data_IF_395279088496
#
_entry.id   IF_395279088496
#
_cell.length_a   1.000
_cell.length_b   1.000
_cell.length_c   1.000
_cell.angle_alpha   90.00
_cell.angle_beta   90.00
_cell.angle_gamma   90.00
#
_symmetry.space_group_name_H-M   'P 1'
#
loop_
_entity.id
_entity.type
_entity.pdbx_description
1 polymer ?
#
# COMPACT_ATOMS: atom_id res chain seq x y z
N UNK A 1 -7.63 6.89 4.62
CA UNK A 1 -7.97 5.88 5.62
C UNK A 1 -7.02 5.31 5.46
N UNK A 2 -6.67 3.45 6.14
CA UNK A 2 -5.94 2.83 6.31
C UNK A 2 -6.12 1.55 5.41
N UNK A 3 -5.28 1.29 4.55
CA UNK A 3 -5.57 0.50 3.12
C UNK A 3 -5.73 -0.61 4.02
N UNK A 4 -6.58 -1.40 3.52
CA UNK A 4 -6.82 -2.81 4.05
C UNK A 4 -5.69 -4.00 3.88
N UNK A 5 -4.18 -3.87 3.07
CA UNK A 5 -3.36 -4.45 3.08
C UNK A 5 -2.04 -3.71 4.37
N UNK A 6 -2.63 -2.17 4.57
CA UNK A 6 -1.97 -1.89 5.77
C UNK A 6 -2.35 -2.68 6.85
N UNK A 7 -3.52 -2.82 7.25
CA UNK A 7 -4.19 -3.58 8.37
C UNK A 7 -3.67 -4.97 8.71
N UNK A 8 -4.19 -5.39 7.81
CA UNK A 8 -3.22 -6.93 7.47
C UNK A 8 -1.32 -7.14 8.20
N UNK A 9 -1.12 -5.73 7.55
CA UNK A 9 0.83 -5.75 7.93
C UNK A 9 0.51 -5.15 9.24
N UNK A 10 0.02 -4.52 10.05
CA UNK A 10 -0.02 -3.92 11.20
C UNK A 10 -0.54 -5.98 12.58
N UNK A 11 -1.38 -5.73 11.91
CA UNK A 11 -1.98 -7.28 12.38
C UNK A 11 -1.31 -8.28 12.19
N UNK A 12 -0.34 -8.69 11.75
CA UNK A 12 0.76 -9.95 11.46
C UNK A 12 2.02 -9.25 12.36
N UNK A 13 2.02 -8.13 12.59
CA UNK A 13 3.09 -7.53 13.36
C UNK A 13 2.81 -7.93 14.55
N UNK A 14 1.59 -7.35 15.25
CA UNK A 14 0.85 -7.65 16.53
C UNK A 14 1.16 -9.30 17.08
N UNK A 15 0.65 -10.19 15.72
CA UNK A 15 0.50 -11.22 16.21
C UNK A 15 1.70 -11.86 16.62
N UNK A 16 3.23 -11.78 15.65
CA UNK A 16 4.47 -11.57 15.74
C UNK A 16 5.07 -11.45 16.97
N UNK A 17 4.52 -10.04 17.87
CA UNK A 17 4.91 -9.64 19.04
C UNK A 17 4.23 -10.28 19.92
N UNK A 18 3.14 -11.30 19.87
CA UNK A 18 2.44 -11.65 20.74
C UNK A 18 2.82 -13.21 20.85
N UNK A 19 3.56 -14.05 19.81
CA UNK A 19 4.04 -15.30 19.79
C UNK A 19 5.42 -14.86 20.48
N UNK A 20 6.14 -13.80 20.53
CA UNK A 20 7.64 -13.52 21.25
C UNK A 20 7.39 -13.54 22.61
N UNK A 21 6.25 -12.52 23.00
CA UNK A 21 5.99 -12.74 24.33
C UNK A 21 5.56 -14.03 24.88
N UNK A 22 4.56 -15.13 24.62
CA UNK A 22 4.88 -16.31 24.78
C UNK A 22 5.86 -17.30 24.52
N UNK A 23 6.59 -17.21 23.74
CA UNK A 23 7.83 -17.66 23.77
C UNK A 23 8.72 -17.27 25.11
N UNK A 24 9.00 -15.67 25.75
CA UNK A 24 9.24 -16.03 26.90
C UNK A 24 8.71 -16.07 28.26
N UNK A 25 7.72 -17.19 27.95
CA UNK A 25 7.23 -17.64 29.10
C UNK A 25 7.07 -19.04 29.03
N UNK A 26 7.67 -19.97 27.33
CA UNK A 26 7.90 -21.18 27.60
C UNK A 26 7.81 -22.53 28.60
N UNK A 27 8.70 -22.02 29.17
CA UNK A 27 9.12 -22.87 30.37
C UNK A 27 7.85 -23.37 31.13
N UNK A 28 7.17 -22.24 32.16
CA UNK A 28 6.19 -22.01 32.55
C UNK A 28 4.91 -22.53 31.99
N UNK A 29 5.07 -21.95 30.39
CA UNK A 29 3.36 -22.80 30.04
C UNK A 29 3.29 -24.15 29.55
N UNK A 30 4.66 -25.06 29.21
CA UNK A 30 4.92 -26.19 28.85
C UNK A 30 4.32 -26.73 30.42
N UNK A 31 5.25 -26.10 31.34
CA UNK A 31 4.71 -26.83 32.71
C UNK A 31 3.67 -27.07 33.08
N UNK A 32 2.53 -26.26 32.83
CA UNK A 32 1.13 -26.28 33.03
C UNK A 32 0.34 -26.28 32.26
N UNK A 33 0.29 -27.22 30.47
CA UNK A 33 -0.53 -26.70 29.80
C UNK A 33 0.43 -28.43 28.67
N UNK A 34 1.63 -28.90 29.28
CA UNK A 34 2.02 -29.79 28.20
C UNK A 34 2.92 -29.11 27.12
N UNK A 35 3.95 -29.78 26.42
CA UNK A 35 4.38 -29.70 24.96
C UNK A 35 3.67 -29.25 24.14
N UNK A 36 2.64 -30.63 23.88
CA UNK A 36 2.41 -30.42 22.78
C UNK A 36 1.24 -29.42 22.64
N UNK A 37 0.13 -28.95 23.80
CA UNK A 37 -0.31 -28.01 24.02
C UNK A 37 -0.12 -26.42 23.58
N UNK A 38 1.53 -26.30 24.21
CA UNK A 38 1.85 -25.37 23.72
C UNK A 38 2.20 -25.17 22.30
N UNK A 39 2.81 -26.43 21.60
CA UNK A 39 3.34 -26.36 20.24
C UNK A 39 2.16 -25.86 18.77
N UNK A 40 1.00 -26.54 19.52
CA UNK A 40 -0.53 -26.25 18.89
C UNK A 40 -0.71 -24.95 18.94
N UNK A 41 -0.60 -24.05 19.94
CA UNK A 41 -0.96 -22.75 20.03
C UNK A 41 -0.15 -22.29 19.00
N UNK A 42 1.19 -22.38 19.17
CA UNK A 42 2.04 -21.41 18.45
C UNK A 42 2.03 -21.79 16.76
N UNK A 43 1.17 -23.28 16.54
CA UNK A 43 1.13 -23.66 14.99
C UNK A 43 0.26 -22.89 14.32
N UNK A 44 -1.05 -22.75 15.50
CA UNK A 44 -1.88 -21.72 15.08
C UNK A 44 -1.76 -20.49 14.67
N UNK A 45 -0.84 -19.28 15.20
CA UNK A 45 -0.53 -18.40 14.89
C UNK A 45 0.06 -18.25 14.16
N UNK A 46 1.45 -19.70 13.26
CA UNK A 46 2.03 -19.28 12.78
C UNK A 46 1.40 -19.34 11.23
N UNK A 47 0.42 -20.09 11.21
CA UNK A 47 -0.60 -20.26 10.24
C UNK A 47 -1.72 -19.53 10.10
N UNK A 48 -2.15 -18.90 11.13
CA UNK A 48 -3.06 -17.30 10.85
C UNK A 48 -2.12 -16.57 10.05
N UNK A 49 -0.83 -16.07 10.46
CA UNK A 49 0.11 -15.38 9.42
C UNK A 49 0.61 -15.31 8.18
N UNK A 50 0.65 -16.90 8.14
CA UNK A 50 0.80 -17.46 6.39
C UNK A 50 -0.40 -16.97 5.75
N UNK A 51 -1.80 -17.33 6.24
CA UNK A 51 -2.91 -17.07 5.73
C UNK A 51 -3.29 -15.49 5.91
N UNK A 52 -2.66 -14.64 6.39
CA UNK A 52 -2.37 -13.32 6.21
C UNK A 52 -2.10 -12.65 5.21
N UNK A 53 -0.47 -12.91 5.23
CA UNK A 53 0.32 -13.07 4.78
C UNK A 53 0.08 -13.03 2.78
N UNK A 54 -0.85 -13.94 2.44
CA UNK A 54 -0.95 -14.54 1.40
C UNK A 54 -2.40 -13.63 0.98
N UNK A 55 -3.10 -13.45 2.35
CA UNK A 55 -3.98 -12.43 1.55
C UNK A 55 -3.64 -10.96 1.56
N UNK A 56 -2.68 -10.32 2.41
CA UNK A 56 -2.05 -9.23 2.25
C UNK A 56 -1.38 -9.31 0.46
N UNK A 57 -0.73 -10.26 0.26
CA UNK A 57 -0.28 -10.14 -1.12
C UNK A 57 -0.84 -10.22 -2.53
N UNK A 58 -2.57 -10.75 -2.02
CA UNK A 58 -3.52 -10.75 -3.30
C UNK A 58 -4.02 -9.35 -3.30
N UNK A 59 -3.75 -8.08 -2.41
CA UNK A 59 -3.79 -6.95 -2.17
C UNK A 59 -2.94 -5.95 -2.95
N UNK A 60 -3.75 -5.13 -3.86
CA UNK A 60 -2.34 -4.50 -4.91
C UNK A 60 -2.04 -3.38 -4.25
N UNK A 61 -0.33 -2.60 -4.29
CA UNK A 61 0.42 -1.99 -3.33
C UNK A 61 -0.15 -0.51 -3.51
N UNK A 62 -0.78 -0.22 -5.28
CA UNK A 62 -1.52 0.88 -5.59
C UNK A 62 -1.33 0.63 -7.29
N UNK A 63 -1.69 2.00 -7.95
CA UNK A 63 -2.45 1.88 -8.82
C UNK A 63 -1.56 2.21 -9.78
N UNK A 64 -1.31 2.00 -11.46
CA UNK A 64 -0.54 2.59 -12.07
C UNK A 64 -1.29 3.44 -13.17
N UNK A 65 -1.31 4.72 -13.87
CA UNK A 65 -1.61 4.77 -15.06
C UNK A 65 -0.95 5.64 -16.21
N UNK A 66 -0.65 4.81 -17.24
CA UNK A 66 0.85 5.18 -18.12
C UNK A 66 -0.34 5.92 -19.34
N UNK A 67 -0.35 6.92 -19.82
CA UNK A 67 -0.58 7.83 -20.87
C UNK A 67 -0.70 9.16 -20.55
N UNK A 68 -1.47 9.58 -21.80
CA UNK A 68 -1.65 11.02 -21.15
C UNK A 68 -2.33 11.58 -20.39
N UNK A 69 -2.09 12.44 -19.18
CA UNK A 69 -2.96 13.40 -18.89
C UNK A 69 -3.16 14.83 -18.70
N UNK A 70 -4.04 15.22 -17.81
CA UNK A 70 -3.62 16.94 -17.94
C UNK A 70 -3.56 17.34 -16.30
N UNK A 71 -2.60 18.27 -15.82
CA UNK A 71 -2.65 19.22 -14.61
C UNK A 71 -2.96 20.23 -14.90
N UNK A 72 -3.46 21.30 -13.75
CA UNK A 72 -3.54 22.54 -13.64
C UNK A 72 -1.96 23.53 -13.58
N UNK A 73 -2.24 24.39 -14.69
CA UNK A 73 -1.06 25.18 -14.78
C UNK A 73 -0.86 26.26 -13.14
N UNK A 74 0.19 26.35 -12.36
CA UNK A 74 -0.21 26.85 -11.08
C UNK A 74 0.13 28.35 -11.76
N UNK A 75 -0.68 29.32 -10.81
CA UNK A 75 -0.77 30.87 -11.06
C UNK A 75 -1.44 31.24 -12.25
N UNK A 76 -2.29 30.88 -13.24
CA UNK A 76 -2.79 31.17 -14.41
C UNK A 76 -4.18 31.59 -14.35
N UNK A 77 -4.79 32.58 -14.84
CA UNK A 77 -5.59 33.52 -14.94
C UNK A 77 -6.15 33.60 -16.37
N UNK A 78 -6.85 32.93 -17.61
CA UNK A 78 -7.96 32.20 -17.25
C UNK A 78 -7.12 30.70 -16.92
N UNK A 79 -7.52 29.63 -16.23
CA UNK A 79 -7.65 28.39 -15.90
C UNK A 79 -6.47 27.62 -17.12
N UNK A 80 -5.21 27.80 -16.82
CA UNK A 80 -4.42 27.12 -18.35
C UNK A 80 -4.08 25.30 -17.81
N UNK A 81 -4.46 24.21 -18.52
CA UNK A 81 -4.45 22.91 -18.34
C UNK A 81 -2.60 22.62 -18.97
N UNK A 82 -1.69 21.79 -18.27
CA UNK A 82 -0.43 20.97 -18.87
C UNK A 82 -0.54 20.05 -19.37
N UNK A 83 -0.61 19.40 -20.30
CA UNK A 83 -0.49 18.16 -21.20
C UNK A 83 0.46 17.31 -20.41
N UNK A 84 0.47 16.36 -20.58
CA UNK A 84 1.60 15.59 -19.89
C UNK A 84 1.66 14.13 -20.50
N UNK A 85 2.34 13.24 -21.11
CA UNK A 85 2.33 11.44 -21.38
C UNK A 85 3.86 11.29 -20.48
N UNK A 86 3.24 10.58 -19.21
CA UNK A 86 4.14 9.87 -18.52
C UNK A 86 3.29 8.91 -17.93
N UNK A 87 4.40 8.19 -16.66
CA UNK A 87 3.27 7.37 -15.83
C UNK A 87 3.36 8.14 -14.47
N UNK A 88 1.93 7.73 -13.76
CA UNK A 88 1.41 7.92 -12.56
C UNK A 88 1.65 6.44 -11.53
N UNK A 89 2.08 6.62 -10.40
CA UNK A 89 1.42 5.73 -9.77
C UNK A 89 0.79 6.30 -8.58
N UNK A 90 -0.63 5.99 -7.64
CA UNK A 90 -1.48 6.36 -7.11
C UNK A 90 -1.02 4.74 -6.06
N UNK A 91 -0.53 5.49 -4.60
CA UNK A 91 0.02 4.51 -3.66
C UNK A 91 -1.49 4.00 -2.75
N UNK A 92 -1.58 2.86 -2.12
CA UNK A 92 -2.71 2.48 -2.33
C UNK A 92 -3.48 3.11 -0.63
N UNK A 93 -2.69 3.75 -0.10
CA UNK A 93 -2.95 4.72 1.53
C UNK A 93 -3.04 5.61 0.59
N UNK A 94 -3.34 6.46 0.09
CA UNK A 94 -3.35 7.74 -0.58
C UNK A 94 -4.45 7.85 -1.80
N UNK A 95 -5.08 9.01 -2.01
CA UNK A 95 -5.75 9.09 -2.80
C UNK A 95 -5.41 9.81 -4.02
N UNK A 96 -4.11 10.75 -4.06
CA UNK A 96 -3.25 11.06 -4.92
C UNK A 96 -2.34 11.02 -6.06
N UNK A 97 -2.57 10.77 -7.07
CA UNK A 97 -1.35 10.49 -7.80
C UNK A 97 -0.24 10.91 -7.74
N UNK A 98 0.83 10.16 -7.73
CA UNK A 98 2.77 10.23 -7.26
C UNK A 98 3.18 10.64 -8.60
N UNK A 99 3.77 11.06 -9.36
CA UNK A 99 4.92 11.30 -9.97
C UNK A 99 6.35 11.08 -9.84
N UNK A 100 6.92 9.85 -10.32
CA UNK A 100 8.59 10.33 -9.82
C UNK A 100 9.11 10.44 -10.91
N UNK A 101 10.31 11.50 -10.21
CA UNK A 101 10.75 12.48 -11.21
C UNK A 101 11.87 12.37 -11.36
N UNK A 102 12.97 11.76 -12.07
CA UNK A 102 14.30 11.71 -11.72
C UNK A 102 15.59 12.66 -12.50
N UNK A 103 16.37 13.34 -11.42
CA UNK A 103 16.68 14.69 -11.32
C UNK A 103 18.03 14.65 -10.91
N UNK A 104 19.18 14.93 -11.62
CA UNK A 104 20.84 14.62 -11.15
C UNK A 104 20.64 13.25 -10.49
N UNK A 105 20.60 12.60 -10.79
CA UNK A 105 20.49 10.93 -10.50
C UNK A 105 20.01 10.22 -9.02
N UNK A 106 19.25 11.57 -8.51
CA UNK A 106 18.42 11.43 -7.61
C UNK A 106 16.65 11.40 -7.99
N UNK A 107 15.96 10.47 -7.14
CA UNK A 107 14.27 9.94 -7.31
C UNK A 107 13.68 11.34 -6.30
N UNK A 108 13.08 11.28 -7.14
CA UNK A 108 11.65 12.53 -6.24
C UNK A 108 10.46 11.96 -6.79
N UNK A 109 9.64 11.97 -5.35
CA UNK A 109 8.00 11.58 -5.37
C UNK A 109 7.68 12.94 -5.37
N UNK A 110 6.93 13.39 -6.52
CA UNK A 110 5.86 14.60 -6.51
C UNK A 110 4.20 13.81 -6.28
N UNK A 111 3.61 14.73 -4.92
CA UNK A 111 2.24 14.32 -5.17
C UNK A 111 1.37 15.44 -5.98
N UNK A 112 0.74 15.10 -7.22
CA UNK A 112 0.04 15.93 -8.00
C UNK A 112 -1.85 15.93 -7.39
N UNK A 113 -2.14 16.89 -6.58
CA UNK A 113 -3.04 17.41 -6.09
C UNK A 113 -4.66 17.15 -7.08
N UNK A 114 -4.28 17.12 -8.23
CA UNK A 114 -5.78 17.22 -8.94
C UNK A 114 -4.94 16.32 -10.45
N UNK A 115 -5.64 15.66 -11.33
CA UNK A 115 -5.59 14.82 -11.87
C UNK A 115 -6.39 15.13 -13.16
N UNK A 116 -6.74 14.67 -14.67
CA UNK A 116 -7.58 15.02 -15.41
C UNK A 116 -7.36 14.42 -16.29
N UNK A 117 -8.33 13.61 -17.40
CA UNK A 117 -8.00 12.81 -18.52
C UNK A 117 -8.24 13.91 -19.65
N UNK A 118 -9.09 14.78 -19.69
CA UNK A 118 -9.36 16.00 -20.46
C UNK A 118 -8.35 17.23 -20.30
N UNK A 119 -8.26 18.04 -21.65
CA UNK A 119 -7.70 19.47 -21.27
C UNK A 119 -8.58 20.45 -20.54
N UNK A 120 -10.31 20.13 -20.65
CA UNK A 120 -10.88 21.45 -19.72
C UNK A 120 -11.07 20.67 -18.08
N UNK A 121 -10.14 19.82 -17.98
CA UNK A 121 -10.36 19.77 -16.36
C UNK A 121 -11.66 18.91 -15.47
N UNK A 122 -12.39 18.68 -16.75
CA UNK A 122 -13.77 18.27 -16.01
C UNK A 122 -13.70 16.97 -16.00
N UNK A 123 -13.21 16.13 -16.51
CA UNK A 123 -13.09 14.53 -16.08
C UNK A 123 -11.80 14.08 -14.96
N UNK A 124 -11.51 13.88 -13.85
CA UNK A 124 -10.73 13.51 -13.03
C UNK A 124 -10.15 12.24 -13.39
N UNK A 125 -9.03 11.51 -13.35
CA UNK A 125 -8.45 10.90 -13.41
C UNK A 125 -8.21 9.71 -11.98
N UNK A 126 -9.36 8.69 -12.09
CA UNK A 126 -9.44 8.24 -10.99
C UNK A 126 -8.16 6.67 -10.91
N UNK A 127 -8.68 6.29 -9.54
CA UNK A 127 -7.43 4.94 -9.56
C UNK A 127 -7.92 4.12 -10.30
N UNK A 128 -9.06 4.02 -10.68
CA UNK A 128 -9.89 2.47 -11.30
C UNK A 128 -9.65 2.75 -13.37
N UNK A 129 -8.52 4.11 -13.35
CA UNK A 129 -8.26 4.53 -14.82
C UNK A 129 -6.65 3.60 -14.99
N UNK A 130 -6.10 3.34 -13.95
CA UNK A 130 -4.62 2.54 -13.84
C UNK A 130 -4.80 1.21 -13.31
N UNK A 131 -3.76 0.40 -13.76
CA UNK A 131 -3.41 -0.80 -13.42
C UNK A 131 -3.08 -1.24 -12.38
N UNK A 132 -3.82 -2.21 -11.40
CA UNK A 132 -3.10 -2.90 -10.18
C UNK A 132 -2.16 -3.20 -10.27
N UNK A 133 -1.06 -2.39 -9.47
CA UNK A 133 0.15 -3.33 -9.07
C UNK A 133 0.99 -3.83 -8.06
N UNK A 134 1.10 -5.18 -8.21
CA UNK A 134 1.11 -5.99 -6.59
C UNK A 134 3.03 -5.96 -6.28
N UNK A 135 3.02 -6.21 -5.30
CA UNK A 135 4.45 -6.48 -4.65
C UNK A 135 5.21 -7.37 -5.31
N UNK A 136 6.30 -7.13 -5.96
CA UNK A 136 6.71 -8.11 -6.80
C UNK A 136 7.74 -8.79 -6.40
#
# INVERSE_FOLDING_TARGET
MSSERQKLKTDIQNIKRIIELIMQKEKVLIDYSGEEKFKKVISYFNEAIVCFEKKKDSLPIGYRYTGIFYTKKPYTYPVESVKTKETLFMPEHLSSWEKKLTKDGYEYSYYLRAVYKDKKMTIPLVREDGEMVFES
#
